data_IF_143962142427
#
_entry.id   IF_143962142427
#
_cell.length_a   1.000
_cell.length_b   1.000
_cell.length_c   1.000
_cell.angle_alpha   90.00
_cell.angle_beta   90.00
_cell.angle_gamma   90.00
#
_symmetry.space_group_name_H-M   'P 1'
#
loop_
_entity.id
_entity.type
_entity.pdbx_description
1 polymer ?
#
# COMPACT_ATOMS: atom_id res chain seq x y z
N UNK A 1 22.50 -25.37 -34.63
CA UNK A 1 22.40 -26.25 -33.68
C UNK A 1 21.07 -25.49 -33.29
N UNK A 2 19.66 -26.15 -33.41
CA UNK A 2 18.63 -25.25 -33.28
C UNK A 2 17.83 -25.97 -31.94
N UNK A 3 17.92 -25.53 -30.71
CA UNK A 3 17.41 -25.65 -29.44
C UNK A 3 15.76 -26.26 -29.46
N UNK A 4 15.52 -27.25 -29.47
CA UNK A 4 14.09 -27.61 -29.16
C UNK A 4 13.57 -27.81 -28.07
N UNK A 5 12.82 -27.03 -27.46
CA UNK A 5 11.90 -27.64 -26.68
C UNK A 5 10.57 -27.91 -26.50
N UNK A 6 10.34 -28.96 -26.44
CA UNK A 6 9.16 -29.56 -26.62
C UNK A 6 8.20 -29.41 -25.33
N UNK A 7 6.28 -28.92 -25.85
CA UNK A 7 6.14 -28.55 -25.13
C UNK A 7 5.40 -29.79 -24.03
N UNK A 8 5.31 -29.84 -22.91
CA UNK A 8 4.24 -30.64 -22.15
C UNK A 8 2.77 -30.37 -21.99
N UNK A 9 1.96 -31.28 -22.46
CA UNK A 9 0.62 -31.21 -22.17
C UNK A 9 0.54 -31.19 -20.82
N UNK A 10 -0.29 -30.14 -20.31
CA UNK A 10 -0.91 -30.06 -18.44
C UNK A 10 -2.24 -30.67 -18.19
N UNK A 11 -2.46 -31.68 -17.60
CA UNK A 11 -3.54 -32.73 -17.09
C UNK A 11 -3.47 -33.30 -15.91
N UNK A 12 -4.34 -32.81 -15.07
CA UNK A 12 -5.15 -34.30 -14.35
C UNK A 12 -5.92 -32.91 -13.45
N UNK A 13 -7.25 -32.76 -13.73
CA UNK A 13 -8.26 -32.05 -13.41
C UNK A 13 -9.01 -32.82 -12.51
N UNK A 14 -8.65 -32.98 -11.03
CA UNK A 14 -9.49 -33.18 -9.80
C UNK A 14 -9.86 -32.79 -8.63
N UNK A 15 -11.08 -32.45 -8.59
CA UNK A 15 -11.70 -32.28 -7.38
C UNK A 15 -11.92 -30.96 -6.99
N UNK A 16 -12.63 -29.91 -7.25
CA UNK A 16 -13.54 -29.34 -6.58
C UNK A 16 -14.40 -30.02 -5.49
N UNK A 17 -14.08 -29.08 -4.24
CA UNK A 17 -15.11 -29.91 -3.18
C UNK A 17 -16.66 -29.23 -3.00
N UNK A 18 -17.54 -29.84 -2.89
CA UNK A 18 -18.50 -29.42 -2.81
C UNK A 18 -18.94 -28.46 -1.94
N UNK A 19 -19.70 -27.50 -1.99
CA UNK A 19 -20.29 -26.48 -1.26
C UNK A 19 -21.31 -26.85 -0.86
N UNK A 20 -21.51 -27.35 0.84
CA UNK A 20 -22.18 -27.33 1.81
C UNK A 20 -23.62 -26.27 1.19
N UNK A 21 -24.79 -26.19 1.81
CA UNK A 21 -25.86 -25.17 1.87
C UNK A 21 -25.85 -24.79 2.83
N UNK A 22 -26.23 -23.65 3.13
CA UNK A 22 -25.99 -22.95 4.45
C UNK A 22 -27.77 -23.16 5.40
N UNK A 23 -27.71 -22.98 6.42
CA UNK A 23 -29.47 -22.90 6.85
C UNK A 23 -30.21 -21.78 6.68
N UNK A 24 -31.89 -21.90 6.73
CA UNK A 24 -32.86 -20.57 6.36
C UNK A 24 -32.15 -19.52 7.61
N UNK A 25 -32.58 -18.48 7.45
CA UNK A 25 -32.39 -16.85 8.11
C UNK A 25 -33.65 -17.04 8.90
N UNK A 26 -33.22 -17.03 9.94
CA UNK A 26 -34.37 -16.48 10.85
C UNK A 26 -35.03 -15.15 10.75
N UNK A 27 -36.66 -14.98 10.96
CA UNK A 27 -37.01 -13.72 10.28
C UNK A 27 -37.27 -12.79 11.42
N UNK A 28 -36.22 -11.95 11.25
CA UNK A 28 -36.21 -11.06 12.19
C UNK A 28 -37.64 -9.97 12.60
N UNK A 29 -38.62 -9.98 13.67
CA UNK A 29 -39.76 -9.17 13.68
C UNK A 29 -38.85 -7.59 14.24
N UNK A 30 -39.69 -6.49 13.34
CA UNK A 30 -38.71 -5.19 13.53
C UNK A 30 -39.51 -4.82 14.74
N UNK A 31 -38.54 -4.16 15.32
CA UNK A 31 -38.20 -2.60 16.36
C UNK A 31 -38.07 -1.36 15.45
N UNK A 32 -38.49 -0.58 15.72
CA UNK A 32 -38.24 0.63 15.19
C UNK A 32 -37.28 1.21 15.49
N UNK A 33 -36.57 1.42 14.37
CA UNK A 33 -34.71 1.65 14.50
C UNK A 33 -35.44 3.46 14.69
N UNK A 34 -34.87 4.28 15.41
CA UNK A 34 -34.97 5.67 15.77
C UNK A 34 -33.55 5.96 14.94
N UNK A 35 -33.50 6.44 13.67
CA UNK A 35 -32.56 6.71 13.12
C UNK A 35 -30.96 7.23 13.95
N UNK A 36 -30.41 6.92 14.00
CA UNK A 36 -29.27 7.24 14.66
C UNK A 36 -28.94 8.40 13.65
N UNK A 37 -28.67 9.69 14.20
CA UNK A 37 -28.25 10.94 13.23
C UNK A 37 -27.29 10.35 12.38
N UNK A 38 -27.44 10.57 11.03
CA UNK A 38 -26.23 10.29 9.69
C UNK A 38 -24.68 11.24 10.54
N UNK A 39 -23.60 10.99 11.19
CA UNK A 39 -22.77 11.04 11.02
C UNK A 39 -22.30 10.91 9.39
N UNK A 40 -22.09 11.54 8.17
CA UNK A 40 -20.87 11.16 8.05
C UNK A 40 -20.06 12.25 8.39
N UNK A 41 -19.17 11.78 8.74
CA UNK A 41 -17.61 12.05 9.58
C UNK A 41 -17.17 12.98 8.02
N UNK A 42 -17.51 14.22 8.29
CA UNK A 42 -16.72 15.43 7.28
C UNK A 42 -14.89 14.87 7.02
N UNK A 43 -15.23 14.05 5.24
CA UNK A 43 -14.23 13.49 4.93
C UNK A 43 -12.96 14.91 4.46
N UNK A 44 -11.69 14.48 5.50
CA UNK A 44 -10.95 15.37 5.71
C UNK A 44 -10.27 15.25 4.01
N UNK A 45 -10.43 16.47 3.55
CA UNK A 45 -10.28 16.63 1.93
C UNK A 45 -9.58 18.07 1.36
N UNK A 46 -8.75 18.21 0.62
CA UNK A 46 -7.92 19.79 0.21
C UNK A 46 -7.79 19.53 -1.27
N UNK A 47 -8.34 20.58 -2.12
CA UNK A 47 -7.82 20.99 -3.28
C UNK A 47 -6.78 20.82 -3.11
N UNK A 48 -5.23 20.03 -4.28
CA UNK A 48 -4.43 20.22 -4.09
C UNK A 48 -3.78 20.99 -5.94
N UNK A 49 -2.88 22.01 -5.65
CA UNK A 49 -2.29 22.66 -7.02
C UNK A 49 -0.82 21.83 -7.32
N UNK A 50 -0.90 20.93 -8.25
CA UNK A 50 -0.22 19.99 -8.62
C UNK A 50 1.81 20.55 -9.01
N UNK A 51 2.64 20.03 -8.62
CA UNK A 51 3.99 20.34 -9.06
C UNK A 51 4.44 19.59 -9.93
N UNK A 52 5.64 19.46 -10.29
CA UNK A 52 6.71 18.30 -10.74
C UNK A 52 6.19 16.75 -10.59
N UNK A 53 6.58 16.63 -12.03
CA UNK A 53 6.05 14.89 -12.06
C UNK A 53 7.25 13.92 -12.22
N UNK A 54 7.76 12.73 -11.98
CA UNK A 54 8.46 11.86 -12.07
C UNK A 54 8.56 11.19 -12.35
N UNK A 55 9.14 10.46 -13.14
CA UNK A 55 9.39 8.79 -13.31
C UNK A 55 11.03 8.28 -12.47
N UNK A 56 10.67 7.75 -11.61
CA UNK A 56 11.77 7.33 -10.86
C UNK A 56 12.18 5.85 -11.38
N UNK A 57 13.15 5.45 -11.60
CA UNK A 57 13.98 3.92 -12.14
C UNK A 57 14.58 3.76 -11.09
N UNK A 58 14.64 2.39 -9.95
CA UNK A 58 15.60 1.91 -8.80
C UNK A 58 16.32 1.09 -9.40
N UNK A 59 17.72 1.09 -9.19
CA UNK A 59 18.46 -0.22 -9.62
C UNK A 59 18.48 -1.02 -8.48
N UNK A 60 19.17 -2.34 -9.28
CA UNK A 60 19.32 -4.02 -8.03
C UNK A 60 20.50 -3.32 -6.70
N UNK A 61 19.65 -3.66 -5.63
CA UNK A 61 20.41 -3.31 -4.41
C UNK A 61 19.56 -2.36 -4.15
N UNK A 62 18.92 -1.46 -4.70
CA UNK A 62 18.75 0.17 -3.87
C UNK A 62 17.82 -0.24 -2.78
N UNK A 63 17.93 0.25 -1.45
CA UNK A 63 16.61 -0.02 -0.50
C UNK A 63 15.79 1.06 -0.94
N UNK A 64 14.37 0.66 -1.11
CA UNK A 64 13.43 1.55 -1.30
C UNK A 64 13.30 2.93 -0.73
N UNK A 65 12.84 2.75 0.39
CA UNK A 65 12.34 3.77 1.12
C UNK A 65 13.18 4.67 1.77
N UNK A 66 14.80 4.19 1.52
CA UNK A 66 15.90 5.03 1.83
C UNK A 66 16.03 5.68 0.70
N UNK A 67 15.93 5.29 -0.90
CA UNK A 67 16.19 5.71 -2.28
C UNK A 67 15.58 6.84 -2.46
N UNK A 68 13.98 6.07 -2.10
CA UNK A 68 13.15 7.84 -2.50
C UNK A 68 13.00 8.93 -1.36
N UNK A 69 13.45 8.65 0.02
CA UNK A 69 13.54 9.61 0.42
C UNK A 69 14.68 10.58 0.48
N UNK A 70 15.95 9.83 0.66
CA UNK A 70 16.86 10.83 -0.34
C UNK A 70 17.04 11.53 -1.82
N UNK A 71 15.79 10.96 -2.55
CA UNK A 71 15.58 11.86 -3.30
C UNK A 71 14.47 12.82 -2.97
N UNK A 72 13.91 12.49 -2.59
CA UNK A 72 12.99 13.59 -2.51
C UNK A 72 13.88 14.73 -1.49
N UNK A 73 14.55 14.65 -0.87
CA UNK A 73 15.26 15.36 0.09
C UNK A 73 16.26 16.24 -0.84
N UNK A 74 16.49 15.70 -1.76
CA UNK A 74 17.38 16.41 -2.95
C UNK A 74 16.91 17.12 -3.91
N UNK A 75 15.73 16.99 -4.38
CA UNK A 75 14.60 17.56 -5.11
C UNK A 75 14.05 18.77 -4.61
N UNK A 76 14.01 18.47 -2.57
CA UNK A 76 13.12 19.63 -2.12
C UNK A 76 11.30 19.12 -2.02
N UNK A 77 11.40 17.67 -2.41
CA UNK A 77 9.92 17.30 -2.55
C UNK A 77 9.89 16.86 -1.30
N UNK A 78 8.46 17.95 -0.71
CA UNK A 78 8.09 17.73 0.98
C UNK A 78 6.48 16.98 0.59
N UNK A 79 6.24 17.32 -0.38
CA UNK A 79 4.62 17.15 -0.18
C UNK A 79 4.19 16.01 -2.00
N UNK A 80 3.86 14.76 -1.71
CA UNK A 80 3.65 14.21 -2.95
C UNK A 80 3.35 12.83 -2.90
N UNK A 81 1.94 12.49 -4.10
CA UNK A 81 1.30 11.77 -4.39
C UNK A 81 2.36 10.04 -4.93
N UNK A 82 2.69 9.44 -4.56
CA UNK A 82 3.12 8.02 -5.11
C UNK A 82 2.12 7.51 -6.05
N UNK A 83 1.78 7.90 -7.17
CA UNK A 83 0.53 6.98 -7.79
C UNK A 83 0.40 5.71 -8.12
N UNK A 84 1.98 5.53 -8.63
CA UNK A 84 1.89 4.17 -8.86
C UNK A 84 3.42 3.82 -8.40
N UNK A 85 3.75 2.76 -8.46
CA UNK A 85 4.98 1.73 -8.15
C UNK A 85 4.81 0.65 -8.90
N UNK A 86 6.09 -0.40 -9.66
CA UNK A 86 6.16 -1.61 -9.79
C UNK A 86 7.19 -2.29 -9.82
N UNK A 87 7.37 -3.45 -9.85
CA UNK A 87 8.69 -4.10 -9.90
C UNK A 87 9.43 -5.21 -9.55
N UNK A 88 10.48 -5.61 -9.40
CA UNK A 88 10.87 -6.97 -8.72
C UNK A 88 11.47 -6.47 -7.56
N UNK A 89 11.47 -7.16 -6.71
CA UNK A 89 12.14 -6.91 -5.24
C UNK A 89 12.82 -8.31 -4.83
N UNK A 90 14.17 -7.84 -4.59
CA UNK A 90 14.76 -9.27 -3.79
C UNK A 90 14.19 -9.80 -2.34
N UNK A 91 13.81 -8.48 -1.20
CA UNK A 91 13.12 -9.11 -0.50
C UNK A 91 12.02 -7.84 -0.04
N UNK A 92 10.61 -7.84 0.96
CA UNK A 92 9.91 -6.64 1.04
C UNK A 92 9.60 -7.18 2.68
N UNK A 93 9.41 -7.05 3.42
CA UNK A 93 9.02 -6.43 4.78
C UNK A 93 7.91 -5.79 5.22
N UNK A 94 6.51 -6.48 5.38
CA UNK A 94 5.00 -5.67 5.56
C UNK A 94 4.55 -5.98 7.04
N UNK A 95 3.92 -4.75 7.17
CA UNK A 95 2.88 -5.18 8.18
C UNK A 95 1.92 -6.17 7.84
N UNK A 96 1.93 -7.22 8.17
CA UNK A 96 0.65 -8.24 7.79
C UNK A 96 0.50 -9.20 8.38
N UNK A 97 0.08 -10.56 8.39
CA UNK A 97 0.02 -11.72 9.77
C UNK A 97 -0.62 -12.86 8.50
N UNK A 98 0.33 -14.18 8.73
CA UNK A 98 -0.31 -15.36 8.12
C UNK A 98 -1.05 -16.15 9.05
N UNK A 99 -1.01 -15.17 10.54
CA UNK A 99 -1.98 -16.12 11.53
C UNK A 99 -3.55 -15.25 11.65
N UNK A 100 -3.91 -16.24 12.56
CA UNK A 100 -5.45 -15.94 13.22
C UNK A 100 -5.17 -14.44 13.74
N UNK A 101 -5.87 -13.48 14.24
CA UNK A 101 -5.96 -12.05 15.07
C UNK A 101 -7.23 -12.17 15.89
N UNK A 102 -6.99 -12.03 17.38
CA UNK A 102 -7.76 -12.43 17.93
C UNK A 102 -8.76 -10.92 18.16
N UNK A 103 -8.30 -9.85 17.68
CA UNK A 103 -8.81 -8.22 17.67
C UNK A 103 -8.27 -7.83 16.46
N UNK A 104 -8.97 -7.48 15.59
CA UNK A 104 -8.57 -6.79 13.71
C UNK A 104 -8.17 -5.29 14.09
N UNK A 105 -8.90 -4.80 15.25
CA UNK A 105 -9.20 -3.29 15.51
C UNK A 105 -7.23 -2.36 15.82
N UNK A 106 -7.00 -2.98 16.63
CA UNK A 106 -5.54 -2.32 16.92
C UNK A 106 -4.96 -2.79 16.07
N UNK A 107 -3.66 -1.88 15.88
CA UNK A 107 -2.13 -1.74 14.87
C UNK A 107 -1.64 -3.28 15.31
N UNK A 108 -1.94 -3.99 13.61
CA UNK A 108 -1.33 -5.10 13.80
C UNK A 108 0.32 -4.76 14.17
N UNK A 109 1.21 -5.42 15.02
CA UNK A 109 2.42 -5.53 15.83
C UNK A 109 3.22 -6.88 14.97
N UNK A 110 2.45 -7.60 13.89
CA UNK A 110 3.29 -8.86 13.21
C UNK A 110 3.99 -7.64 12.14
N UNK A 111 5.04 -8.79 11.46
CA UNK A 111 5.22 -8.52 9.86
C UNK A 111 5.86 -10.03 9.45
N UNK A 112 5.90 -9.52 8.37
CA UNK A 112 6.38 -10.83 7.54
C UNK A 112 7.22 -10.20 6.27
N UNK A 113 8.17 -11.16 5.80
CA UNK A 113 9.26 -10.76 5.28
C UNK A 113 8.88 -12.24 4.10
N UNK A 114 9.49 -12.06 3.28
CA UNK A 114 8.70 -12.44 2.03
C UNK A 114 10.32 -12.29 0.91
N UNK A 115 10.95 -13.46 0.15
CA UNK A 115 11.56 -13.03 -0.59
C UNK A 115 11.20 -13.17 -2.60
N UNK A 116 12.13 -12.65 -3.12
CA UNK A 116 12.05 -12.74 -4.25
C UNK A 116 10.50 -12.21 -5.00
N UNK A 117 10.07 -11.27 -4.88
CA UNK A 117 8.81 -10.66 -5.19
C UNK A 117 8.81 -9.55 -6.71
N UNK A 118 7.40 -10.30 -7.22
CA UNK A 118 7.40 -8.95 -8.48
C UNK A 118 5.45 -8.51 -7.75
N UNK A 119 5.50 -7.06 -7.91
CA UNK A 119 4.12 -6.42 -7.32
C UNK A 119 3.82 -4.93 -7.37
N UNK A 120 3.20 -4.24 -7.30
CA UNK A 120 2.79 -2.98 -7.74
C UNK A 120 1.89 -2.19 -6.06
N UNK A 121 2.44 -0.85 -5.86
CA UNK A 121 2.15 -0.45 -4.89
C UNK A 121 1.80 0.77 -5.56
N UNK A 122 1.45 1.88 -4.13
CA UNK A 122 1.63 3.15 -4.30
C UNK A 122 1.27 3.60 -2.77
N UNK A 123 1.36 5.19 -2.49
CA UNK A 123 1.64 5.91 -1.66
C UNK A 123 1.43 7.40 -1.37
N UNK A 124 2.38 7.81 -0.49
CA UNK A 124 2.45 9.35 -0.60
C UNK A 124 3.97 9.81 0.05
N UNK A 125 4.32 10.90 0.05
CA UNK A 125 5.18 11.68 0.55
C UNK A 125 5.06 12.56 1.15
N UNK A 126 5.28 12.80 2.74
CA UNK A 126 4.91 13.65 3.60
C UNK A 126 6.27 14.19 4.46
N UNK A 127 5.73 15.03 5.38
CA UNK A 127 6.40 15.32 6.66
C UNK A 127 6.24 14.65 8.31
N UNK A 128 6.88 14.41 8.97
CA UNK A 128 6.86 14.16 10.56
C UNK A 128 7.71 15.08 10.99
N UNK A 129 7.54 16.21 12.21
CA UNK A 129 8.13 16.92 12.46
C UNK A 129 9.33 17.61 11.46
N UNK A 130 8.61 17.84 10.48
CA UNK A 130 9.64 18.72 9.48
C UNK A 130 10.70 17.36 8.61
N UNK A 131 10.69 16.46 8.61
CA UNK A 131 11.47 15.13 8.32
C UNK A 131 11.29 14.87 7.34
N UNK A 132 10.99 14.69 6.08
CA UNK A 132 10.32 13.63 4.67
C UNK A 132 10.22 12.52 5.58
N UNK A 133 8.91 11.57 4.94
CA UNK A 133 8.58 10.43 5.23
C UNK A 133 7.81 10.17 3.85
N UNK A 134 8.55 8.91 3.64
CA UNK A 134 7.57 8.21 2.22
C UNK A 134 7.29 7.07 2.97
N UNK A 135 5.80 7.14 2.63
CA UNK A 135 4.43 5.81 3.19
C UNK A 135 4.13 5.31 1.85
N UNK A 136 4.59 4.18 1.62
CA UNK A 136 3.79 3.10 1.04
C UNK A 136 3.74 2.07 1.44
N UNK A 137 2.18 1.42 0.63
CA UNK A 137 1.94 -0.15 0.41
C UNK A 137 2.08 -0.46 -0.76
N UNK A 138 2.24 -2.14 -0.44
CA UNK A 138 2.80 -3.10 -1.62
C UNK A 138 1.70 -3.78 -1.57
N UNK A 139 1.62 -4.93 -2.83
CA UNK A 139 0.82 -5.85 -3.11
C UNK A 139 1.92 -6.86 -4.27
N UNK A 140 1.93 -7.88 -3.74
CA UNK A 140 3.56 -8.67 -4.85
C UNK A 140 3.56 -10.14 -4.20
N UNK A 141 3.50 -10.65 -5.32
CA UNK A 141 3.75 -12.38 -5.35
C UNK A 141 4.73 -12.47 -5.33
N UNK A 142 5.05 -13.75 -4.57
CA UNK A 142 6.53 -14.26 -4.94
C UNK A 142 6.45 -15.32 -5.87
N UNK A 143 7.49 -15.65 -6.81
CA UNK A 143 7.84 -15.68 -8.16
C UNK A 143 7.41 -17.69 -8.10
N UNK A 144 7.46 -18.28 -6.89
CA UNK A 144 7.69 -19.92 -6.71
C UNK A 144 6.06 -20.22 -6.42
N UNK A 145 5.27 -19.07 -5.98
CA UNK A 145 3.88 -19.37 -5.25
C UNK A 145 2.56 -18.95 -6.14
N UNK A 146 2.75 -18.89 -7.46
CA UNK A 146 1.49 -18.96 -8.21
C UNK A 146 1.04 -17.70 -7.99
N UNK A 147 -0.42 -17.41 -8.44
CA UNK A 147 -1.19 -16.16 -8.06
C UNK A 147 -1.03 -15.47 -6.76
N UNK A 148 -0.89 -16.43 -5.49
CA UNK A 148 -0.91 -15.70 -4.18
C UNK A 148 0.00 -14.09 -4.21
N UNK A 149 -0.55 -13.57 -3.46
CA UNK A 149 0.20 -12.42 -3.23
C UNK A 149 -0.35 -11.47 -1.74
N UNK A 150 0.96 -11.08 -0.87
CA UNK A 150 1.59 -10.59 0.55
C UNK A 150 0.84 -9.08 -0.08
N UNK A 151 0.06 -8.35 0.66
CA UNK A 151 -0.49 -7.32 1.11
C UNK A 151 0.14 -6.41 2.24
N UNK A 152 0.34 -5.13 2.45
CA UNK A 152 0.67 -4.21 3.55
C UNK A 152 1.56 -2.88 3.42
N UNK A 153 1.58 -2.55 4.58
CA UNK A 153 2.21 -1.72 4.96
C UNK A 153 3.73 -2.07 4.37
N UNK A 154 4.23 -0.93 3.83
CA UNK A 154 5.53 -1.57 3.48
C UNK A 154 6.87 -0.80 4.61
N UNK A 155 7.66 -1.70 5.36
CA UNK A 155 8.78 -1.37 6.27
C UNK A 155 9.76 -0.99 5.46
N UNK A 156 10.51 -1.79 5.10
CA UNK A 156 11.31 -2.26 3.99
C UNK A 156 11.14 -3.08 2.74
N UNK A 157 12.27 -3.09 1.52
CA UNK A 157 12.11 -3.77 0.40
C UNK A 157 13.36 -3.05 -0.37
N UNK A 158 14.46 -4.55 -1.16
CA UNK A 158 15.14 -4.16 -1.66
C UNK A 158 14.56 -4.42 -3.32
N UNK A 159 15.23 -3.81 -4.03
CA UNK A 159 15.10 -3.59 -5.75
C UNK A 159 15.87 -4.85 -6.13
N UNK A 160 15.21 -5.77 -6.90
CA UNK A 160 16.36 -6.95 -7.73
C UNK A 160 16.24 -6.22 -8.78
N UNK A 161 15.53 -5.84 -10.02
CA UNK A 161 16.08 -5.92 -11.43
C UNK A 161 15.69 -4.47 -11.23
N UNK A 162 14.43 -4.14 -11.56
CA UNK A 162 14.01 -2.62 -11.56
C UNK A 162 12.54 -2.32 -10.56
N UNK A 163 12.83 -1.12 -9.97
CA UNK A 163 11.25 -0.61 -9.69
C UNK A 163 10.99 0.90 -10.07
N UNK A 164 9.63 0.68 -11.35
CA UNK A 164 9.53 2.09 -11.66
C UNK A 164 8.75 2.63 -10.89
N UNK A 165 8.91 4.18 -10.55
CA UNK A 165 8.34 4.82 -9.88
C UNK A 165 7.56 6.11 -10.19
N UNK A 166 6.01 6.75 -10.33
CA UNK A 166 5.85 7.53 -10.82
C UNK A 166 5.41 8.52 -9.26
N UNK A 167 6.12 9.64 -9.75
CA UNK A 167 5.61 10.78 -8.37
C UNK A 167 5.33 11.52 -8.47
N UNK A 168 4.20 12.60 -8.31
CA UNK A 168 3.23 13.61 -8.37
C UNK A 168 3.72 14.68 -7.03
N UNK A 169 4.45 15.61 -7.43
CA UNK A 169 4.61 16.66 -6.32
C UNK A 169 3.35 17.34 -5.88
N UNK A 170 2.41 17.60 -4.94
CA UNK A 170 1.90 18.66 -4.45
C UNK A 170 2.86 20.30 -3.80
N UNK A 171 1.91 21.31 -4.57
CA UNK A 171 2.78 22.63 -4.07
C UNK A 171 2.21 22.69 -3.06
N UNK A 172 0.33 22.82 -2.54
CA UNK A 172 -0.43 23.12 -1.65
C UNK A 172 -1.12 22.17 -2.28
N UNK A 173 -1.48 21.54 -0.61
CA UNK A 173 -1.50 21.95 0.71
C UNK A 173 -0.06 21.40 0.66
N UNK A 174 0.29 21.48 1.65
CA UNK A 174 1.49 20.64 2.49
C UNK A 174 1.16 19.33 2.80
N UNK A 175 1.99 18.38 2.64
CA UNK A 175 1.32 17.11 3.40
C UNK A 175 2.25 17.10 4.97
N UNK A 176 1.04 16.46 5.86
CA UNK A 176 1.79 16.23 7.09
C UNK A 176 1.18 14.90 7.34
N UNK A 177 2.21 14.00 8.35
CA UNK A 177 1.74 12.86 9.21
C UNK A 177 1.38 13.12 10.50
N UNK A 178 0.12 13.22 10.76
CA UNK A 178 0.35 13.42 11.92
C UNK A 178 -0.17 12.07 12.77
N UNK A 179 -0.20 11.50 14.14
CA UNK A 179 -0.42 10.66 14.98
C UNK A 179 -1.89 10.64 15.20
N UNK A 180 -2.61 9.54 14.90
CA UNK A 180 -4.19 9.58 14.95
C UNK A 180 -4.26 9.75 16.57
N UNK A 181 -6.06 10.15 16.83
CA UNK A 181 -5.79 10.26 18.52
C UNK A 181 -6.55 8.69 19.45
N UNK A 182 -6.65 7.83 18.17
CA UNK A 182 -7.08 6.53 18.82
C UNK A 182 -5.48 5.67 18.84
N UNK A 183 -5.05 5.60 17.80
CA UNK A 183 -4.13 4.45 17.63
C UNK A 183 -2.46 5.12 17.71
N UNK A 184 -2.19 6.08 17.66
CA UNK A 184 -1.27 7.16 17.54
C UNK A 184 -0.46 6.83 16.36
N UNK A 185 -1.40 5.97 14.78
CA UNK A 185 -0.34 6.10 13.76
C UNK A 185 -0.58 7.34 13.32
N UNK A 186 0.63 7.84 12.00
CA UNK A 186 0.78 8.57 11.49
C UNK A 186 -0.35 8.52 10.08
N UNK A 187 -1.00 9.14 10.12
CA UNK A 187 -2.44 9.56 9.31
C UNK A 187 -1.98 10.89 8.51
N UNK A 188 -2.62 11.01 7.01
CA UNK A 188 -2.03 12.25 6.41
C UNK A 188 -2.82 13.15 7.01
N UNK A 189 -2.30 13.99 7.10
CA UNK A 189 -3.16 15.90 7.54
C UNK A 189 -2.73 16.77 6.46
N UNK A 190 -3.84 17.79 6.20
CA UNK A 190 -3.11 18.61 5.02
C UNK A 190 -2.73 20.11 6.06
N UNK A 191 -2.16 20.78 5.65
CA UNK A 191 -1.54 22.27 6.65
C UNK A 191 -2.83 23.19 6.03
N UNK A 192 -3.72 23.73 6.63
CA UNK A 192 -4.80 24.56 6.47
C UNK A 192 -4.64 25.49 5.24
N UNK A 193 -5.07 24.98 3.73
CA UNK A 193 -4.91 25.89 3.06
C UNK A 193 -5.14 27.32 2.96
N UNK A 194 -3.93 27.81 3.09
CA UNK A 194 -4.03 29.58 3.10
C UNK A 194 -5.04 29.85 1.91
N UNK A 195 -6.09 30.12 2.73
CA UNK A 195 -7.50 30.74 1.94
C UNK A 195 -7.22 32.15 0.64
N UNK A 196 -7.37 31.24 -0.34
CA UNK A 196 -6.95 31.91 -1.67
C UNK A 196 -8.34 32.92 -1.43
N UNK A 197 -7.93 33.90 -1.10
CA UNK A 197 -8.54 35.29 -1.47
C UNK A 197 -8.69 35.71 -3.04
#
# INVERSE_FOLDING_TARGET
MPCTWMTRPCGDSRRIASCRASPPARRWRGGSRRSAPERWADVRAAKVTLGRRWMLVLEPGDEVLATVTRWAEREGVTSATVDMFFGALRSARLIATNGSMDDPEPPLPDQVEVAYLEGVGAGSIGTVGGRTVVHLHLAAGAKGEGGAAYAGHLLAAETHYTLEMVVQEVLDPVFRLEPDAVFGINCLHFDEATAVS
#
